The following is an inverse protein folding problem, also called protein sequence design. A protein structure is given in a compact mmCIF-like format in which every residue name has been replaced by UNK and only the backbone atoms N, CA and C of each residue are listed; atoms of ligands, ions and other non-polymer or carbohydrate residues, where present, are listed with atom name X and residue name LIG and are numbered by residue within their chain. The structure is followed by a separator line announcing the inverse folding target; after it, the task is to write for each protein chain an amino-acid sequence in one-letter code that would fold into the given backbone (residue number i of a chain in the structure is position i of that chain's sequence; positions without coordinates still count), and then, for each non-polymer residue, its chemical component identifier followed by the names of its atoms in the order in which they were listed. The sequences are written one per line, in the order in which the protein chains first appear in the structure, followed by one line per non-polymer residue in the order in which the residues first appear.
data_IF_197061885577
#
_entry.id   IF_197061885577
#
_cell.length_a   1.000
_cell.length_b   1.000
_cell.length_c   1.000
_cell.angle_alpha   90.00
_cell.angle_beta   90.00
_cell.angle_gamma   90.00
#
_symmetry.space_group_name_H-M   'P 1'
#
loop_
_entity.id
_entity.type
_entity.pdbx_description
1 polymer ?
#
# COMPACT_ATOMS: atom_id res chain seq x y z
N UNK A 1 4.77 -22.46 33.20
CA UNK A 1 4.83 -22.84 31.64
C UNK A 1 3.49 -22.11 30.80
N UNK A 2 2.10 -21.59 31.41
CA UNK A 2 0.85 -21.20 31.21
C UNK A 2 0.91 -19.80 30.76
N UNK A 3 1.68 -18.91 32.23
CA UNK A 3 1.92 -17.46 31.64
C UNK A 3 2.19 -16.99 30.42
N UNK A 4 3.62 -17.40 30.22
CA UNK A 4 3.85 -16.73 28.99
C UNK A 4 2.97 -17.06 27.53
N UNK A 5 2.67 -18.35 27.62
CA UNK A 5 2.25 -18.56 25.90
C UNK A 5 0.74 -17.86 26.26
N UNK A 6 0.10 -17.38 27.18
CA UNK A 6 -1.22 -16.74 27.28
C UNK A 6 -0.82 -15.32 27.19
N UNK A 7 0.31 -14.72 27.32
CA UNK A 7 0.66 -13.36 27.40
C UNK A 7 0.79 -13.29 25.62
N UNK A 8 1.56 -14.09 25.16
CA UNK A 8 2.03 -14.05 23.17
C UNK A 8 0.12 -14.34 22.42
N UNK A 9 -0.56 -14.98 23.24
CA UNK A 9 -1.62 -14.91 22.43
C UNK A 9 -2.25 -13.64 22.82
N UNK A 10 -2.45 -13.28 23.61
CA UNK A 10 -3.31 -11.72 24.45
C UNK A 10 -2.67 -10.92 23.60
N UNK A 11 -1.20 -11.02 23.11
CA UNK A 11 -0.64 -10.23 22.31
C UNK A 11 -0.83 -9.68 20.87
N UNK A 12 -0.46 -11.14 20.48
CA UNK A 12 -0.98 -11.18 19.26
C UNK A 12 -2.53 -10.99 18.87
N UNK A 13 -3.06 -11.57 19.70
CA UNK A 13 -4.96 -10.98 19.10
C UNK A 13 -4.88 -9.96 19.22
N UNK A 14 -4.43 -8.94 20.07
CA UNK A 14 -4.50 -7.26 20.21
C UNK A 14 -3.59 -6.44 19.24
N UNK A 15 -2.74 -6.66 18.90
CA UNK A 15 -2.21 -6.62 17.73
C UNK A 15 -2.97 -6.64 16.18
N UNK A 16 -3.52 -7.75 16.30
CA UNK A 16 -4.29 -8.12 15.18
C UNK A 16 -4.90 -7.62 14.91
N UNK A 17 -6.20 -7.24 16.17
CA UNK A 17 -7.55 -6.16 16.49
C UNK A 17 -6.92 -4.82 15.79
N UNK A 18 -5.65 -4.56 16.54
CA UNK A 18 -5.50 -3.04 16.36
C UNK A 18 -4.87 -2.68 15.02
N UNK A 19 -4.56 -3.75 14.28
CA UNK A 19 -4.08 -3.49 13.04
C UNK A 19 -5.23 -3.67 11.92
N UNK A 20 -6.38 -4.33 12.20
CA UNK A 20 -7.77 -4.77 11.69
C UNK A 20 -8.45 -3.03 11.78
N UNK A 21 -8.55 -2.71 13.00
CA UNK A 21 -8.94 -1.27 12.97
C UNK A 21 -7.80 0.05 11.62
N UNK A 22 -6.68 -0.42 12.02
CA UNK A 22 -5.97 0.61 11.18
C UNK A 22 -6.14 0.40 9.99
N UNK A 23 -6.47 -0.81 9.41
CA UNK A 23 -6.54 -1.27 7.88
C UNK A 23 -7.64 -0.64 7.57
N UNK A 24 -8.99 -0.67 8.41
CA UNK A 24 -10.21 0.12 8.01
C UNK A 24 -10.14 1.86 7.70
N UNK A 25 -9.20 2.02 8.94
CA UNK A 25 -9.15 3.71 8.81
C UNK A 25 -7.50 3.98 7.24
N UNK A 26 -6.94 3.16 7.29
CA UNK A 26 -6.67 3.24 5.99
C UNK A 26 -7.33 3.04 4.56
N UNK A 27 -8.34 2.25 4.55
CA UNK A 27 -9.50 1.97 3.55
C UNK A 27 -10.15 3.12 3.56
N UNK A 28 -10.52 4.05 4.40
CA UNK A 28 -11.50 5.17 4.71
C UNK A 28 -10.18 6.21 3.46
N UNK A 29 -9.08 6.37 3.89
CA UNK A 29 -7.92 7.03 3.66
C UNK A 29 -7.71 6.86 2.18
N UNK A 30 -8.16 5.20 1.83
CA UNK A 30 -7.84 5.18 0.05
C UNK A 30 -9.11 5.45 -0.58
N UNK A 31 -10.35 5.49 -0.46
CA UNK A 31 -11.41 5.88 -0.81
C UNK A 31 -11.85 7.50 -1.36
N UNK A 32 -10.90 8.30 0.67
CA UNK A 32 -11.85 9.25 0.15
C UNK A 32 -10.39 10.17 -0.13
N UNK A 33 -9.31 9.96 -0.38
CA UNK A 33 -8.02 10.23 -0.71
C UNK A 33 -8.51 11.41 -2.16
N UNK A 34 -7.68 13.21 -1.76
CA UNK A 34 -8.43 13.86 -2.99
C UNK A 34 -7.36 13.28 -4.37
N UNK A 35 -6.17 13.22 -3.69
CA UNK A 35 -4.83 13.22 -4.97
C UNK A 35 -4.73 11.61 -5.37
N UNK A 36 -4.54 11.11 -6.36
CA UNK A 36 -4.22 9.82 -6.75
C UNK A 36 -2.99 9.12 -5.91
N UNK A 37 -1.75 9.89 -5.93
CA UNK A 37 -0.52 9.70 -4.75
C UNK A 37 -1.10 9.57 -3.30
N UNK A 38 -1.94 9.91 -3.24
CA UNK A 38 -2.54 9.40 -1.83
C UNK A 38 -3.57 8.30 -1.51
N UNK A 39 -3.73 8.19 -2.24
CA UNK A 39 -4.53 6.48 -2.81
C UNK A 39 -3.47 5.71 -2.81
N UNK A 40 -2.39 6.17 -4.05
CA UNK A 40 -1.41 5.29 -3.58
C UNK A 40 -0.41 4.78 -2.62
N UNK A 41 -0.28 6.08 -1.57
CA UNK A 41 0.30 5.57 -0.35
C UNK A 41 -0.52 4.91 0.75
N UNK A 42 -1.83 5.21 0.53
CA UNK A 42 -2.71 4.55 1.42
C UNK A 42 -2.90 3.18 1.45
N UNK A 43 -2.92 2.78 0.06
CA UNK A 43 -2.82 1.09 -0.64
C UNK A 43 -1.49 0.58 -0.27
N UNK A 44 -0.64 0.84 -0.18
CA UNK A 44 0.52 0.24 0.14
C UNK A 44 0.61 0.38 1.42
N UNK A 45 0.59 1.36 2.70
CA UNK A 45 0.26 1.19 3.43
C UNK A 45 -0.52 -0.26 4.24
N UNK A 46 -2.17 -0.46 3.56
CA UNK A 46 -2.78 -1.84 3.63
C UNK A 46 -2.01 -2.38 3.74
N UNK A 47 -1.32 -2.76 2.14
CA UNK A 47 0.02 -4.01 2.24
C UNK A 47 0.64 -4.21 2.91
N UNK A 48 1.23 -3.48 3.63
CA UNK A 48 2.04 -3.33 4.77
C UNK A 48 1.25 -4.08 6.05
N UNK A 49 0.22 -3.91 6.43
CA UNK A 49 -0.49 -4.24 7.19
C UNK A 49 -1.07 -5.69 7.55
N UNK A 50 -1.23 -5.97 6.24
CA UNK A 50 -1.64 -7.62 5.45
C UNK A 50 -0.53 -7.78 6.33
N UNK A 51 0.30 -7.73 5.78
CA UNK A 51 1.94 -8.57 5.61
C UNK A 51 1.98 -9.20 7.12
N UNK A 52 1.87 -8.04 7.86
CA UNK A 52 2.11 -7.76 9.29
C UNK A 52 0.98 -8.82 10.07
N UNK A 53 -0.41 -8.74 9.82
CA UNK A 53 -1.07 -9.65 9.88
C UNK A 53 -1.00 -11.24 9.82
N UNK A 54 -0.43 -11.44 7.86
CA UNK A 54 -0.14 -12.36 7.94
C UNK A 54 0.95 -13.57 8.70
N UNK A 55 2.22 -12.50 9.41
CA UNK A 55 3.30 -13.28 9.59
C UNK A 55 2.71 -13.05 11.11
N UNK A 56 1.99 -12.58 11.76
CA UNK A 56 1.10 -12.73 13.45
C UNK A 56 0.48 -14.20 12.78
N UNK A 57 -0.25 -13.92 12.17
CA UNK A 57 -0.90 -15.67 11.74
C UNK A 57 -0.21 -17.27 11.42
N UNK A 58 0.76 -16.55 11.00
CA UNK A 58 1.80 -17.49 10.74
C UNK A 58 2.11 -17.89 11.92
N UNK A 59 2.31 -17.34 13.27
CA UNK A 59 3.30 -17.24 14.70
C UNK A 59 2.26 -18.21 15.20
N UNK A 60 1.45 -18.00 15.34
CA UNK A 60 -0.33 -17.95 16.12
C UNK A 60 -0.68 -19.22 15.68
N UNK A 61 -0.49 -19.76 13.97
CA UNK A 61 -0.73 -21.12 13.47
C UNK A 61 0.34 -22.00 13.83
N UNK A 62 1.30 -22.12 13.44
CA UNK A 62 2.70 -22.74 13.25
C UNK A 62 2.86 -23.28 12.19
N UNK A 63 2.27 -22.72 11.48
CA UNK A 63 2.06 -22.91 9.96
C UNK A 63 3.43 -22.44 8.91
N UNK A 64 4.23 -22.70 8.67
CA UNK A 64 5.46 -22.06 8.01
C UNK A 64 4.91 -22.07 6.56
N UNK A 65 3.77 -22.53 5.94
CA UNK A 65 3.00 -22.07 4.41
C UNK A 65 2.69 -20.39 4.10
N UNK A 66 1.93 -20.02 6.08
CA UNK A 66 1.58 -18.70 5.93
C UNK A 66 2.99 -17.48 5.67
N UNK A 67 4.44 -17.81 6.07
CA UNK A 67 5.52 -17.66 6.06
C UNK A 67 5.87 -17.19 4.49
N UNK A 68 5.71 -18.25 3.20
CA UNK A 68 6.01 -18.10 2.08
C UNK A 68 4.88 -17.16 1.22
N UNK A 69 3.61 -17.11 1.82
CA UNK A 69 2.75 -16.49 1.03
C UNK A 69 2.97 -15.20 1.50
N UNK A 70 3.27 -14.73 3.14
CA UNK A 70 3.72 -13.37 3.34
C UNK A 70 4.63 -12.68 2.49
N UNK A 71 5.41 -13.33 2.24
CA UNK A 71 7.02 -12.71 1.17
C UNK A 71 6.51 -12.72 -0.08
N UNK A 72 5.62 -13.49 -0.73
CA UNK A 72 4.53 -13.51 -2.01
C UNK A 72 4.22 -11.76 -2.06
N UNK A 73 3.47 -11.57 -0.99
CA UNK A 73 2.39 -10.43 -1.00
C UNK A 73 3.23 -8.98 -0.83
N UNK A 74 4.56 -9.22 -0.13
CA UNK A 74 5.66 -8.45 0.48
C UNK A 74 6.02 -8.13 -1.11
N UNK A 75 6.64 -8.95 -1.51
CA UNK A 75 6.90 -8.73 -3.26
C UNK A 75 5.64 -7.97 -4.24
N UNK A 76 4.52 -8.77 -4.37
CA UNK A 76 3.35 -8.23 -4.73
C UNK A 76 3.14 -6.58 -4.41
N UNK A 77 3.10 -6.29 -3.08
CA UNK A 77 2.72 -5.30 -2.59
C UNK A 77 3.67 -3.86 -3.20
N UNK A 78 4.74 -4.60 -2.94
CA UNK A 78 6.27 -3.21 -3.66
C UNK A 78 6.20 -3.16 -5.20
N UNK A 79 6.02 -4.22 -5.75
CA UNK A 79 5.89 -4.20 -7.49
C UNK A 79 4.51 -3.25 -7.84
N UNK A 80 3.20 -3.07 -7.01
CA UNK A 80 2.16 -2.52 -7.18
C UNK A 80 2.39 -1.31 -7.34
N UNK A 81 2.95 -0.86 -6.20
CA UNK A 81 3.60 0.99 -5.76
C UNK A 81 4.28 1.02 -7.22
N UNK A 82 5.35 0.36 -7.44
CA UNK A 82 6.50 0.59 -8.61
C UNK A 82 5.73 0.81 -9.96
N UNK A 83 4.80 0.21 -10.30
CA UNK A 83 3.88 0.09 -11.50
C UNK A 83 3.19 1.05 -11.60
N UNK A 84 2.47 0.93 -10.37
CA UNK A 84 1.18 2.05 -10.48
C UNK A 84 2.05 3.59 -10.39
N UNK A 85 2.98 4.15 -9.85
CA UNK A 85 4.23 5.01 -9.76
C UNK A 85 4.78 5.24 -11.41
N UNK A 86 5.35 4.58 -12.01
CA UNK A 86 5.64 4.17 -13.38
C UNK A 86 4.74 4.85 -14.50
N UNK A 87 3.32 3.85 -14.06
CA UNK A 87 2.35 4.73 -15.13
C UNK A 87 2.18 5.56 -14.90
N UNK A 88 1.80 6.35 -13.72
CA UNK A 88 1.04 8.11 -13.48
C UNK A 88 1.67 8.88 -13.65
N UNK A 89 3.59 8.46 -13.58
CA UNK A 89 4.62 9.26 -13.90
C UNK A 89 4.58 9.26 -15.36
N UNK A 90 3.94 8.25 -16.07
CA UNK A 90 4.29 8.35 -17.31
C UNK A 90 3.39 9.38 -17.87
N UNK A 91 2.09 9.23 -17.59
CA UNK A 91 0.71 9.89 -17.87
C UNK A 91 1.35 11.68 -17.45
N UNK A 92 1.48 11.55 -16.57
CA UNK A 92 1.92 13.26 -16.09
C UNK A 92 2.74 13.82 -16.95
N UNK A 93 3.89 13.02 -17.45
CA UNK A 93 5.16 13.69 -18.20
C UNK A 93 4.66 13.63 -19.88
N UNK A 94 3.42 12.89 -20.32
CA UNK A 94 2.92 13.16 -21.59
C UNK A 94 1.96 14.59 -21.60
N UNK A 95 1.04 14.63 -20.66
CA UNK A 95 0.01 15.80 -20.56
C UNK A 95 1.18 17.19 -20.46
N UNK A 96 2.23 17.18 -19.53
CA UNK A 96 3.62 18.30 -20.14
C UNK A 96 4.01 18.50 -21.01
N UNK A 97 3.89 17.53 -22.04
CA UNK A 97 4.68 17.91 -23.12
C UNK A 97 3.40 18.23 -24.46
N UNK A 98 2.39 18.20 -24.33
CA UNK A 98 1.34 18.30 -24.66
C UNK A 98 1.22 19.91 -24.57
N UNK A 99 1.00 20.78 -23.25
CA UNK A 99 0.79 21.44 -22.81
C UNK A 99 2.48 22.34 -23.13
N UNK A 100 3.61 21.93 -23.16
CA UNK A 100 4.74 23.06 -23.83
C UNK A 100 4.09 22.96 -25.11
N UNK A 101 3.94 21.86 -26.04
CA UNK A 101 3.45 22.26 -27.61
C UNK A 101 2.58 23.08 -28.22
N UNK A 102 1.35 23.18 -27.17
CA UNK A 102 0.30 24.51 -27.17
C UNK A 102 0.75 25.45 -26.67
N UNK A 103 1.62 25.99 -25.99
CA UNK A 103 2.03 27.17 -25.21
C UNK A 103 3.12 27.95 -26.11
N UNK A 104 3.95 27.11 -26.93
CA UNK A 104 4.68 27.33 -28.16
C UNK A 104 3.96 27.85 -29.48
N UNK A 105 3.03 26.89 -29.86
CA UNK A 105 1.80 27.29 -30.86
C UNK A 105 0.99 28.68 -30.70
N UNK A 106 0.74 28.46 -29.50
CA UNK A 106 -0.03 30.48 -29.24
C UNK A 106 0.99 31.71 -29.14
N UNK A 107 2.15 31.07 -28.75
CA UNK A 107 3.39 32.19 -29.17
C UNK A 107 3.81 32.30 -30.17
N UNK A 108 3.36 31.44 -31.35
CA UNK A 108 4.13 31.88 -32.26
C UNK A 108 3.36 32.55 -33.55
N UNK A 109 1.60 32.28 -32.86
CA UNK A 109 0.49 32.78 -33.73
C UNK A 109 0.57 34.35 -32.84
N UNK A 110 0.62 34.38 -32.10
CA UNK A 110 0.58 35.66 -31.44
C UNK A 110 1.77 36.88 -32.06
N UNK A 111 3.02 36.76 -32.65
CA UNK A 111 3.74 37.12 -32.82
C UNK A 111 4.11 37.01 -34.42
#
# INVERSE_FOLDING_TARGET
MTGLEQAYETVFTAALVFLGVMLLLCLIRAVRGPRVADRLVAVNMMGTMVMVMIAILALLMKEGYLVDICIIYAMISFLAVIVLTKVYMGVYRERKDREKEEGKEEAAHES
#
